data_IF_867641097113
#
_entry.id   IF_867641097113
#
_cell.length_a   1.000
_cell.length_b   1.000
_cell.length_c   1.000
_cell.angle_alpha   90.00
_cell.angle_beta   90.00
_cell.angle_gamma   90.00
#
_symmetry.space_group_name_H-M   'P 1'
#
loop_
_entity.id
_entity.type
_entity.pdbx_description
1 polymer ?
#
# COMPACT_ATOMS: atom_id res chain seq x y z
N UNK A 1 13.68 -27.25 -11.09
CA UNK A 1 14.69 -25.89 -10.81
C UNK A 1 15.63 -25.67 -12.00
N UNK A 2 15.98 -24.59 -12.50
CA UNK A 2 17.52 -24.68 -12.64
C UNK A 2 18.24 -24.58 -12.29
N UNK A 3 19.79 -25.01 -12.79
CA UNK A 3 21.07 -25.51 -12.10
C UNK A 3 22.04 -24.65 -12.84
N UNK A 4 22.66 -23.73 -12.20
CA UNK A 4 23.85 -22.71 -12.82
C UNK A 4 25.23 -23.08 -12.12
N UNK A 5 26.41 -23.16 -12.66
CA UNK A 5 28.20 -22.88 -12.50
C UNK A 5 27.79 -21.36 -12.01
N UNK A 6 28.30 -20.91 -10.99
CA UNK A 6 28.59 -19.67 -10.19
C UNK A 6 29.61 -19.27 -10.77
N UNK A 7 30.69 -20.58 -11.10
CA UNK A 7 31.92 -20.26 -10.81
C UNK A 7 31.98 -19.64 -12.27
N UNK A 8 31.63 -20.53 -13.43
CA UNK A 8 32.22 -20.44 -15.02
C UNK A 8 30.74 -19.52 -15.42
N UNK A 9 29.80 -19.39 -14.76
CA UNK A 9 28.67 -18.83 -15.26
C UNK A 9 27.60 -18.01 -14.39
N UNK A 10 28.38 -16.91 -13.55
CA UNK A 10 28.21 -16.30 -12.54
C UNK A 10 27.11 -14.99 -13.41
N UNK A 11 26.48 -14.89 -14.85
CA UNK A 11 25.55 -14.36 -15.28
C UNK A 11 23.94 -15.21 -15.56
N UNK A 12 24.34 -16.65 -15.25
CA UNK A 12 23.22 -18.21 -15.04
C UNK A 12 22.61 -17.66 -16.46
N UNK A 13 23.57 -18.00 -17.48
CA UNK A 13 22.90 -18.03 -18.88
C UNK A 13 23.11 -19.95 -19.05
N UNK A 14 23.48 -20.58 -18.95
CA UNK A 14 23.47 -21.95 -18.92
C UNK A 14 22.60 -22.85 -18.10
N UNK A 15 21.94 -23.31 -18.15
CA UNK A 15 21.71 -24.70 -17.52
C UNK A 15 21.97 -25.44 -17.73
N UNK A 16 23.21 -25.92 -16.53
CA UNK A 16 23.34 -27.10 -16.53
C UNK A 16 22.58 -28.78 -15.55
N UNK A 17 21.50 -28.56 -15.59
CA UNK A 17 20.57 -29.30 -14.20
C UNK A 17 20.43 -30.21 -15.06
N UNK A 18 20.46 -30.92 -16.51
CA UNK A 18 20.79 -32.28 -17.39
C UNK A 18 21.92 -32.46 -16.96
N UNK A 19 22.58 -31.79 -17.04
CA UNK A 19 24.29 -32.58 -17.02
C UNK A 19 23.98 -32.75 -15.63
N UNK A 20 24.10 -32.42 -14.57
CA UNK A 20 24.33 -32.81 -13.18
C UNK A 20 23.17 -33.13 -12.18
N UNK A 21 22.13 -34.07 -12.86
CA UNK A 21 20.77 -34.40 -12.49
C UNK A 21 20.81 -34.84 -10.89
N UNK A 22 21.67 -35.40 -10.30
CA UNK A 22 21.89 -35.66 -8.87
C UNK A 22 22.21 -34.70 -7.79
N UNK A 23 22.71 -33.30 -8.51
CA UNK A 23 23.26 -32.35 -7.87
C UNK A 23 21.98 -31.24 -7.72
N UNK A 24 21.13 -31.77 -8.70
CA UNK A 24 20.05 -30.78 -9.15
C UNK A 24 18.61 -31.38 -8.07
N UNK A 25 18.85 -32.54 -8.38
CA UNK A 25 18.09 -33.32 -7.36
C UNK A 25 18.01 -33.08 -5.64
N UNK A 26 19.60 -32.96 -5.60
CA UNK A 26 19.86 -32.73 -3.66
C UNK A 26 19.13 -31.15 -3.43
N UNK A 27 19.58 -30.25 -4.55
CA UNK A 27 19.65 -28.93 -4.45
C UNK A 27 17.72 -28.73 -4.12
N UNK A 28 17.27 -29.32 -5.06
CA UNK A 28 15.82 -28.95 -4.78
C UNK A 28 14.83 -29.64 -3.78
N UNK A 29 15.37 -31.13 -3.69
CA UNK A 29 15.28 -31.52 -1.87
C UNK A 29 15.24 -30.49 -1.10
N UNK A 30 16.20 -29.60 -0.68
CA UNK A 30 17.07 -28.83 0.30
C UNK A 30 16.09 -27.66 0.27
N UNK A 31 16.02 -27.08 -0.94
CA UNK A 31 15.11 -25.65 -1.21
C UNK A 31 13.57 -26.33 -0.43
N UNK A 32 13.49 -27.73 -1.01
CA UNK A 32 12.06 -28.04 -0.75
C UNK A 32 11.62 -28.25 0.84
N UNK A 33 12.77 -28.99 1.18
CA UNK A 33 12.91 -28.71 3.08
C UNK A 33 12.85 -27.32 3.88
N UNK A 34 13.62 -26.62 3.23
CA UNK A 34 14.20 -25.34 3.68
C UNK A 34 13.00 -24.19 3.90
N UNK A 35 12.39 -24.26 2.29
CA UNK A 35 10.43 -23.32 2.30
C UNK A 35 9.94 -24.00 3.02
N UNK A 36 9.32 -25.82 3.15
CA UNK A 36 8.27 -25.71 4.25
C UNK A 36 8.83 -25.59 5.87
N UNK A 37 9.99 -25.90 6.15
CA UNK A 37 10.37 -25.32 7.56
C UNK A 37 9.88 -23.56 8.04
N UNK A 38 10.22 -22.91 6.98
CA UNK A 38 10.87 -21.29 7.18
C UNK A 38 9.00 -21.36 7.34
N UNK A 39 8.14 -21.50 6.13
CA UNK A 39 6.69 -21.65 5.99
C UNK A 39 5.77 -22.16 7.00
N UNK A 40 6.48 -23.00 7.63
CA UNK A 40 6.05 -23.36 9.40
C UNK A 40 6.30 -22.73 10.19
N UNK A 41 7.43 -21.93 10.30
CA UNK A 41 7.73 -21.07 11.44
C UNK A 41 6.96 -20.13 11.48
N UNK A 42 6.49 -18.80 9.97
CA UNK A 42 6.52 -17.22 9.92
C UNK A 42 5.10 -17.74 10.06
N UNK A 43 4.12 -18.64 9.18
CA UNK A 43 2.47 -18.70 9.49
C UNK A 43 2.07 -17.55 8.42
N UNK A 44 0.95 -17.26 8.50
CA UNK A 44 0.82 -16.42 7.43
C UNK A 44 0.72 -14.39 8.04
N UNK A 45 0.97 -13.64 7.45
CA UNK A 45 1.41 -12.17 8.15
C UNK A 45 0.38 -11.42 8.60
N UNK A 46 -0.27 -11.42 9.84
CA UNK A 46 -1.68 -10.95 10.40
C UNK A 46 -1.75 -9.74 11.07
N UNK A 47 -0.05 -9.07 10.75
CA UNK A 47 0.05 -7.91 12.05
C UNK A 47 -0.33 -6.95 11.41
N UNK A 48 -1.21 -5.97 12.10
CA UNK A 48 -2.09 -4.99 11.70
C UNK A 48 -0.64 -3.72 11.72
N UNK A 49 -1.45 -2.85 11.15
CA UNK A 49 -0.51 -1.74 11.17
C UNK A 49 -0.61 -0.61 12.24
N UNK A 50 0.81 -0.42 12.98
CA UNK A 50 0.40 0.25 14.10
C UNK A 50 0.57 1.97 13.81
N UNK A 51 -0.20 2.83 14.83
CA UNK A 51 -0.79 3.72 14.27
C UNK A 51 -0.39 4.46 15.71
N UNK A 52 0.16 5.62 16.16
CA UNK A 52 0.70 5.70 17.28
C UNK A 52 1.42 5.15 18.07
N UNK A 53 2.37 4.92 17.69
CA UNK A 53 3.83 3.81 18.36
C UNK A 53 4.22 5.37 19.33
N UNK A 54 5.00 4.72 20.35
CA UNK A 54 5.47 5.70 21.13
C UNK A 54 6.98 6.22 20.68
N UNK A 55 7.43 5.04 19.99
CA UNK A 55 8.44 5.66 19.38
C UNK A 55 8.73 6.84 18.11
N UNK A 56 7.06 7.06 17.55
CA UNK A 56 7.05 6.97 16.29
C UNK A 56 6.12 8.38 15.94
N UNK A 57 6.40 9.23 15.86
CA UNK A 57 5.02 10.32 15.82
C UNK A 57 4.11 10.27 14.66
N UNK A 58 4.77 8.87 13.53
CA UNK A 58 3.95 9.61 12.45
C UNK A 58 3.71 8.21 12.19
N UNK A 59 2.77 7.89 11.16
CA UNK A 59 2.78 6.01 10.08
C UNK A 59 2.78 6.51 9.04
N UNK A 60 3.07 5.91 7.70
CA UNK A 60 2.05 5.48 6.63
C UNK A 60 1.01 4.56 6.56
N UNK A 61 -0.05 4.10 5.61
CA UNK A 61 -0.40 3.75 5.46
C UNK A 61 -0.59 3.62 3.98
N UNK A 62 -0.23 2.72 3.21
CA UNK A 62 0.35 2.49 1.98
C UNK A 62 -1.32 1.82 0.95
N UNK A 63 -1.65 2.34 0.02
CA UNK A 63 -2.77 1.53 -0.87
C UNK A 63 -2.19 0.57 -0.90
N UNK A 64 -1.06 0.15 -1.75
CA UNK A 64 -0.29 -1.48 -2.07
C UNK A 64 -0.90 -2.09 -1.06
N UNK A 65 -0.98 -2.05 0.35
CA UNK A 65 -1.18 -3.00 1.78
C UNK A 65 -2.40 -2.95 2.07
N UNK A 66 -3.15 -2.20 1.09
CA UNK A 66 -4.62 -2.13 1.69
C UNK A 66 -5.94 -3.05 1.09
N UNK A 67 -6.74 -3.51 1.36
CA UNK A 67 -7.75 -4.06 0.73
C UNK A 67 -8.94 -3.70 0.06
N UNK A 68 -8.82 -3.83 -1.32
CA UNK A 68 -9.51 -2.61 -1.73
C UNK A 68 -10.87 -3.82 -2.14
N UNK A 69 -12.09 -3.21 -2.09
CA UNK A 69 -13.55 -3.54 -1.93
C UNK A 69 -14.22 -2.68 -3.10
N UNK A 70 -15.13 -3.90 -4.01
CA UNK A 70 -15.98 -3.31 -5.26
C UNK A 70 -14.79 -3.07 -6.58
N UNK A 71 -14.81 -2.01 -7.08
CA UNK A 71 -14.60 -1.80 -8.48
C UNK A 71 -13.02 -1.21 -8.32
N UNK A 72 -12.75 -0.36 -7.35
CA UNK A 72 -11.18 -0.33 -6.92
C UNK A 72 -10.47 -1.25 -7.60
N UNK A 73 -9.53 -1.41 -8.49
CA UNK A 73 -8.27 -1.64 -8.86
C UNK A 73 -7.13 -0.95 -8.58
N UNK A 74 -6.31 -2.35 -8.16
CA UNK A 74 -5.08 -1.75 -8.23
C UNK A 74 -4.01 -1.28 -9.36
N UNK A 75 -3.10 -0.45 -9.70
CA UNK A 75 -2.55 0.48 -10.88
C UNK A 75 -1.92 -0.92 -11.17
N UNK A 76 -1.48 -1.89 -10.87
CA UNK A 76 -0.27 -2.95 -11.23
C UNK A 76 -0.98 -4.45 -10.32
N UNK A 77 -0.53 -5.72 -11.03
CA UNK A 77 -0.29 -6.95 -10.29
C UNK A 77 0.53 -6.80 -9.11
N UNK A 78 1.67 -6.23 -8.99
CA UNK A 78 2.77 -6.15 -7.99
C UNK A 78 2.79 -4.97 -7.45
N UNK A 79 2.81 -5.40 -6.04
CA UNK A 79 2.22 -4.18 -4.98
C UNK A 79 3.33 -3.14 -4.91
N UNK A 80 4.48 -3.38 -5.81
CA UNK A 80 5.88 -2.34 -5.72
C UNK A 80 5.05 -0.88 -6.28
N UNK A 81 5.37 0.11 -5.84
CA UNK A 81 5.21 1.44 -6.14
C UNK A 81 3.38 1.70 -6.56
N UNK A 82 2.41 0.77 -6.22
CA UNK A 82 0.98 0.51 -7.07
C UNK A 82 0.52 1.71 -6.26
N UNK A 83 -0.68 1.82 -6.67
CA UNK A 83 -1.76 3.14 -5.87
C UNK A 83 -2.87 2.24 -6.45
N UNK A 84 -4.06 2.68 -5.47
CA UNK A 84 -5.51 2.72 -6.23
C UNK A 84 -6.10 3.39 -7.14
N UNK A 85 -6.80 2.97 -8.38
CA UNK A 85 -7.44 3.73 -9.40
C UNK A 85 -8.57 3.24 -9.41
N UNK A 86 -9.69 3.43 -10.31
CA UNK A 86 -10.68 2.62 -10.97
C UNK A 86 -11.72 3.52 -9.78
N UNK A 87 -11.65 4.22 -8.78
CA UNK A 87 -12.59 4.36 -7.60
C UNK A 87 -13.72 5.65 -8.26
N UNK A 88 -15.09 4.60 -8.94
CA UNK A 88 -15.96 4.90 -9.74
C UNK A 88 -17.55 4.88 -8.80
N UNK A 89 -17.78 4.09 -7.83
CA UNK A 89 -18.89 3.72 -6.90
C UNK A 89 -18.69 4.48 -5.72
N UNK A 90 -19.59 4.86 -4.76
CA UNK A 90 -19.42 5.24 -3.41
C UNK A 90 -19.57 3.92 -2.71
N UNK A 91 -20.19 2.92 -3.66
CA UNK A 91 -19.77 1.55 -2.62
C UNK A 91 -18.50 0.71 -2.49
N UNK A 92 -17.64 1.83 -3.18
CA UNK A 92 -16.51 1.34 -3.19
C UNK A 92 -15.77 1.60 -2.33
N UNK A 93 -15.05 1.02 -1.36
CA UNK A 93 -13.87 1.26 0.14
C UNK A 93 -12.72 0.51 0.02
N UNK A 94 -11.94 1.18 0.70
CA UNK A 94 -10.38 0.47 1.23
C UNK A 94 -10.50 0.26 2.77
N UNK A 95 -10.27 -1.15 3.15
CA UNK A 95 -8.84 -1.18 4.62
C UNK A 95 -8.33 -1.66 4.62
N UNK A 96 -7.70 -1.31 5.89
CA UNK A 96 -6.67 -2.13 6.45
C UNK A 96 -6.93 -2.09 7.83
N UNK A 97 -6.10 -3.55 8.24
CA UNK A 97 -5.96 -3.73 9.84
C UNK A 97 -5.12 -2.75 10.49
N UNK A 98 -5.46 -2.45 11.54
CA UNK A 98 -4.83 -1.23 12.28
C UNK A 98 -5.16 -1.75 13.51
N UNK A 99 -3.51 -1.31 14.51
CA UNK A 99 -3.17 -1.42 15.96
C UNK A 99 -3.61 0.03 16.01
N UNK A 100 -3.81 0.83 17.42
CA UNK A 100 -3.59 1.89 17.70
C UNK A 100 -3.38 1.98 19.12
N UNK A 101 -1.58 2.05 19.23
CA UNK A 101 -0.90 1.94 20.18
C UNK A 101 -1.28 3.20 20.98
N UNK A 102 -1.66 4.02 21.42
CA UNK A 102 -1.73 5.83 22.12
C UNK A 102 -3.68 6.00 21.74
N UNK A 103 -4.46 6.54 22.28
CA UNK A 103 -5.30 7.19 22.10
C UNK A 103 -4.84 8.63 21.95
N UNK A 104 -5.44 9.37 21.01
CA UNK A 104 -5.54 10.37 20.66
C UNK A 104 -5.98 11.38 19.80
N UNK A 105 -5.65 13.02 19.82
CA UNK A 105 -5.95 13.94 18.27
C UNK A 105 -4.43 13.66 17.34
N UNK A 106 -5.25 12.94 16.03
CA UNK A 106 -4.34 12.68 14.66
C UNK A 106 -4.06 13.69 13.37
N UNK A 107 -3.42 14.04 13.32
CA UNK A 107 -3.72 15.07 11.79
C UNK A 107 -3.26 13.77 10.79
N UNK A 108 -4.14 13.95 9.74
CA UNK A 108 -4.24 12.95 8.42
C UNK A 108 -4.06 13.58 7.55
N UNK A 109 -3.15 13.19 6.14
CA UNK A 109 -2.70 13.45 4.73
C UNK A 109 -3.17 12.70 4.20
N UNK A 110 -3.90 13.11 2.94
CA UNK A 110 -4.12 12.02 1.85
C UNK A 110 -3.33 12.56 0.62
N UNK A 111 -2.75 11.45 0.04
CA UNK A 111 -1.62 11.34 -0.52
C UNK A 111 -2.38 10.76 -1.94
N UNK A 112 -2.74 11.26 -3.25
CA UNK A 112 -3.86 11.22 -4.02
C UNK A 112 -2.86 11.77 -5.27
N UNK A 113 -3.89 11.25 -6.69
CA UNK A 113 -3.85 12.42 -7.95
C UNK A 113 -5.62 12.54 -8.45
N UNK A 114 -5.93 13.81 -8.81
CA UNK A 114 -7.16 13.43 -9.15
C UNK A 114 -7.10 14.76 -10.26
N UNK A 115 -7.59 14.56 -11.49
CA UNK A 115 -8.15 15.94 -12.47
C UNK A 115 -8.72 16.61 -11.97
N UNK A 116 -8.34 17.45 -12.66
CA UNK A 116 -9.42 18.88 -12.35
C UNK A 116 -11.03 18.20 -12.62
N UNK A 117 -11.35 17.51 -13.98
CA UNK A 117 -12.63 17.55 -13.85
C UNK A 117 -13.31 16.27 -12.99
N UNK A 118 -13.04 16.09 -12.65
CA UNK A 118 -12.79 14.59 -11.26
C UNK A 118 -13.10 15.58 -9.60
N UNK A 119 -13.31 16.63 -9.80
CA UNK A 119 -12.93 16.98 -8.25
C UNK A 119 -14.06 17.26 -7.49
N UNK A 120 -14.06 17.10 -6.96
CA UNK A 120 -15.84 17.24 -5.63
C UNK A 120 -15.79 16.17 -5.02
N UNK A 121 -15.03 15.04 -5.11
CA UNK A 121 -15.48 13.96 -4.63
C UNK A 121 -15.16 13.91 -2.91
N UNK A 122 -16.15 13.47 -1.76
CA UNK A 122 -16.04 13.68 -0.59
C UNK A 122 -15.70 12.03 -0.24
N UNK A 123 -14.58 11.83 0.80
CA UNK A 123 -13.24 11.12 1.21
C UNK A 123 -13.52 10.74 2.38
N UNK A 124 -14.66 9.83 3.41
CA UNK A 124 -14.50 9.93 4.81
C UNK A 124 -13.64 8.36 5.10
N UNK A 125 -12.80 8.94 6.21
CA UNK A 125 -11.81 8.08 6.69
C UNK A 125 -12.64 7.76 7.97
N UNK A 126 -12.59 6.67 8.34
CA UNK A 126 -13.49 6.02 9.99
C UNK A 126 -12.48 4.54 10.68
N UNK A 127 -12.91 4.82 11.68
CA UNK A 127 -12.61 3.97 12.67
C UNK A 127 -13.01 3.91 13.89
N UNK A 128 -13.66 2.66 14.76
CA UNK A 128 -13.99 2.19 15.60
C UNK A 128 -15.25 3.50 16.18
N UNK A 129 -15.94 3.78 15.37
CA UNK A 129 -17.24 5.13 15.39
C UNK A 129 -16.61 6.56 15.03
N UNK A 130 -15.45 6.37 15.38
CA UNK A 130 -14.74 7.67 14.57
C UNK A 130 -14.64 8.38 13.48
N UNK A 131 -15.53 9.15 12.71
CA UNK A 131 -14.74 9.82 11.54
C UNK A 131 -14.60 10.96 10.97
N UNK A 132 -13.92 11.54 9.53
CA UNK A 132 -13.33 12.55 9.38
C UNK A 132 -13.58 12.27 7.66
N UNK A 133 -14.31 13.32 7.59
CA UNK A 133 -14.70 13.74 6.20
C UNK A 133 -14.25 14.33 5.02
N UNK A 134 -13.43 14.71 4.24
CA UNK A 134 -13.12 16.34 3.60
C UNK A 134 -13.32 15.65 1.95
N UNK A 135 -13.39 16.89 1.45
CA UNK A 135 -13.34 16.98 -0.11
C UNK A 135 -12.33 17.39 -0.99
N UNK A 136 -12.36 16.36 -2.17
CA UNK A 136 -11.16 16.86 -3.08
C UNK A 136 -11.41 17.67 -3.74
N UNK A 137 -10.81 18.87 -3.23
CA UNK A 137 -10.72 20.28 -3.96
C UNK A 137 -9.40 21.06 -4.82
N UNK A 138 -8.72 20.37 -4.81
CA UNK A 138 -7.48 20.88 -5.14
C UNK A 138 -6.62 19.31 -6.40
N UNK A 139 -6.94 20.05 -7.44
CA UNK A 139 -6.74 19.64 -8.69
C UNK A 139 -4.60 18.99 -8.53
N UNK A 140 -4.27 17.34 -8.97
CA UNK A 140 -3.29 16.75 -8.97
C UNK A 140 -3.09 15.91 -10.20
N UNK A 141 -2.51 15.83 -11.55
CA UNK A 141 -2.68 14.80 -12.41
C UNK A 141 -1.45 14.81 -13.08
N UNK A 142 -0.28 14.59 -12.43
CA UNK A 142 1.00 14.54 -12.94
C UNK A 142 0.77 13.27 -13.73
N UNK A 143 1.86 13.47 -14.85
CA UNK A 143 1.99 12.31 -15.86
C UNK A 143 2.81 10.90 -14.83
N UNK A 144 2.82 9.78 -15.70
CA UNK A 144 3.88 8.70 -14.63
C UNK A 144 5.30 9.12 -15.16
N UNK A 145 6.16 9.42 -14.02
CA UNK A 145 7.30 9.20 -13.36
C UNK A 145 8.64 7.88 -14.23
N UNK A 146 8.83 8.40 -15.25
CA UNK A 146 10.12 7.23 -15.69
C UNK A 146 9.50 6.34 -16.87
N UNK A 147 8.27 6.19 -17.49
CA UNK A 147 7.78 5.93 -18.31
C UNK A 147 8.53 5.80 -19.79
N UNK A 148 9.00 7.19 -20.26
CA UNK A 148 9.48 7.60 -21.29
C UNK A 148 10.55 6.99 -21.65
N UNK A 149 11.37 7.18 -20.00
CA UNK A 149 13.08 6.69 -20.31
C UNK A 149 13.54 5.53 -19.98
N UNK A 150 11.95 4.19 -20.38
CA UNK A 150 12.62 3.21 -19.79
C UNK A 150 12.89 2.59 -21.30
N UNK A 151 14.11 1.46 -21.11
CA UNK A 151 14.58 0.67 -22.83
C UNK A 151 14.04 -0.13 -23.10
N UNK A 152 12.93 -1.37 -21.91
CA UNK A 152 11.87 -2.14 -21.57
C UNK A 152 10.92 -1.72 -21.06
N UNK A 153 9.86 -2.11 -21.55
CA UNK A 153 8.57 -2.03 -20.55
C UNK A 153 8.99 -2.45 -19.18
N UNK A 154 8.86 -2.30 -17.90
CA UNK A 154 8.89 -2.31 -16.48
C UNK A 154 7.21 -3.17 -16.19
N UNK A 155 7.47 -4.34 -15.79
CA UNK A 155 6.77 -5.18 -14.78
C UNK A 155 5.80 -4.35 -13.72
N UNK A 156 6.45 -3.75 -12.78
CA UNK A 156 5.44 -3.21 -11.51
C UNK A 156 5.77 -1.96 -12.16
N UNK A 157 4.62 -0.96 -11.47
CA UNK A 157 3.54 0.01 -12.02
C UNK A 157 5.00 1.18 -11.78
N UNK A 158 4.84 2.28 -12.68
CA UNK A 158 5.37 3.49 -12.69
C UNK A 158 4.43 4.23 -10.95
N UNK A 159 5.13 5.31 -10.94
CA UNK A 159 4.81 6.30 -10.10
C UNK A 159 4.66 7.48 -10.31
N UNK A 160 3.68 8.60 -9.97
CA UNK A 160 3.54 9.48 -10.46
C UNK A 160 4.02 10.45 -9.06
N UNK A 161 3.82 12.05 -9.19
CA UNK A 161 3.94 12.98 -8.33
C UNK A 161 2.59 13.52 -7.73
N UNK A 162 2.25 12.08 -6.51
CA UNK A 162 1.12 12.31 -5.55
C UNK A 162 1.51 13.39 -5.05
N UNK A 163 0.31 13.94 -4.36
CA UNK A 163 0.83 14.83 -3.08
C UNK A 163 -0.09 15.12 -2.35
N UNK A 164 0.14 15.83 -1.05
CA UNK A 164 -0.51 15.28 0.32
C UNK A 164 -1.81 16.40 0.08
N UNK A 165 -2.96 16.55 0.70
CA UNK A 165 -3.90 17.18 1.09
C UNK A 165 -4.55 16.56 2.48
N UNK A 166 -4.60 18.20 3.38
CA UNK A 166 -4.80 18.00 5.11
C UNK A 166 -6.39 17.36 4.44
N UNK A 167 -6.71 16.14 5.37
CA UNK A 167 -7.94 15.98 5.32
C UNK A 167 -8.52 16.02 6.68
N UNK A 168 -7.59 16.67 8.04
CA UNK A 168 -8.03 17.04 8.91
C UNK A 168 -8.24 16.53 10.25
N UNK A 169 -8.45 16.43 11.36
CA UNK A 169 -7.88 15.55 12.63
C UNK A 169 -9.13 14.85 12.97
N UNK A 170 -8.52 13.56 13.21
CA UNK A 170 -9.45 12.58 14.03
C UNK A 170 -8.67 12.12 15.42
N UNK A 171 -9.79 11.71 16.19
CA UNK A 171 -9.51 11.53 17.18
C UNK A 171 -9.50 9.61 17.63
N UNK A 172 -8.48 8.83 17.27
CA UNK A 172 -8.46 7.51 17.92
C UNK A 172 -8.39 7.08 19.07
N UNK A 173 -8.90 6.04 19.10
CA UNK A 173 -8.58 4.96 20.83
C UNK A 173 -8.07 4.30 19.91
N UNK A 174 -7.14 3.89 21.73
CA UNK A 174 -6.32 2.61 21.76
C UNK A 174 -7.24 1.35 21.57
N UNK A 175 -6.47 -0.18 20.80
CA UNK A 175 -7.16 -0.79 20.55
C UNK A 175 -6.89 -1.56 19.33
N UNK A 176 -7.48 -2.89 18.67
CA UNK A 176 -7.23 -3.32 17.13
C UNK A 176 -8.88 -2.71 16.54
N UNK A 177 -8.61 -3.10 15.23
CA UNK A 177 -9.49 -2.31 14.27
C UNK A 177 -9.46 -2.16 12.54
N UNK A 178 -10.46 -2.24 11.73
CA UNK A 178 -10.48 -2.03 10.86
C UNK A 178 -10.77 -0.42 10.41
N UNK A 179 -9.42 0.25 9.74
CA UNK A 179 -9.52 1.56 9.09
C UNK A 179 -9.74 1.51 7.73
N UNK A 180 -10.87 2.43 8.13
CA UNK A 180 -11.74 2.30 6.19
C UNK A 180 -11.73 3.86 5.92
N UNK A 181 -11.23 3.87 4.55
CA UNK A 181 -11.54 4.50 3.71
C UNK A 181 -12.31 4.55 2.29
N UNK A 182 -13.52 5.42 2.37
CA UNK A 182 -14.94 5.34 1.10
C UNK A 182 -14.93 6.44 0.85
N UNK A 183 -15.16 6.79 -0.17
CA UNK A 183 -15.92 8.24 -1.08
C UNK A 183 -17.30 7.56 -0.55
N UNK A 184 -18.30 8.96 0.19
CA UNK A 184 -19.18 9.18 0.41
C UNK A 184 -20.18 9.87 -0.38
N UNK A 185 -19.37 10.90 -1.31
CA UNK A 185 -20.00 11.49 -2.82
C UNK A 185 -18.94 11.10 -3.75
N UNK A 186 -19.13 10.90 -4.93
CA UNK A 186 -18.54 10.73 -6.59
C UNK A 186 -19.12 11.83 -7.43
N UNK A 187 -19.23 13.15 -7.45
CA UNK A 187 -20.26 14.14 -8.38
C UNK A 187 -19.48 13.65 -9.84
N UNK A 188 -18.48 13.50 -9.96
CA UNK A 188 -18.24 13.31 -11.25
C UNK A 188 -17.55 12.23 -11.70
N UNK A 189 -16.19 11.37 -12.67
CA UNK A 189 -16.63 10.00 -13.26
C UNK A 189 -16.04 9.12 -12.39
N UNK A 190 -15.00 9.90 -11.27
CA UNK A 190 -14.22 8.92 -10.13
C UNK A 190 -13.32 9.67 -9.41
N UNK A 191 -13.79 9.15 -7.91
CA UNK A 191 -13.05 9.81 -6.70
C UNK A 191 -11.98 10.36 -6.73
N UNK A 192 -10.47 9.83 -6.99
CA UNK A 192 -9.48 9.70 -7.21
C UNK A 192 -8.64 8.56 -7.51
N UNK A 193 -7.15 8.42 -7.85
CA UNK A 193 -6.40 7.84 -7.85
C UNK A 193 -5.27 8.04 -6.43
N UNK A 194 -5.67 6.82 -5.09
CA UNK A 194 -5.31 6.77 -3.92
C UNK A 194 -3.68 6.46 -3.52
N UNK A 195 -2.57 7.09 -3.30
CA UNK A 195 -1.63 6.39 -2.92
C UNK A 195 -0.99 5.87 -1.74
N UNK A 196 -1.44 6.96 -0.12
CA UNK A 196 -1.35 6.45 1.06
C UNK A 196 -1.85 7.40 1.83
N UNK A 197 -1.73 6.73 3.20
CA UNK A 197 -2.60 7.87 4.39
C UNK A 197 -1.19 8.35 5.16
N UNK A 198 -1.32 9.60 5.52
CA UNK A 198 0.29 9.90 6.79
C UNK A 198 -0.41 10.45 7.60
N UNK A 199 -0.65 9.72 8.83
CA UNK A 199 -1.27 9.54 9.70
C UNK A 199 -0.35 10.25 10.83
N UNK A 200 -0.11 11.59 11.55
CA UNK A 200 0.45 11.69 12.56
C UNK A 200 -0.50 12.04 13.58
N UNK A 201 0.74 11.23 14.85
CA UNK A 201 0.21 11.90 16.17
C UNK A 201 0.28 13.44 16.65
N UNK A 202 -0.26 14.09 17.12
CA UNK A 202 -0.51 15.72 17.35
C UNK A 202 0.05 15.62 19.02
N UNK A 203 0.90 16.79 19.55
CA UNK A 203 1.69 16.60 20.77
C UNK A 203 0.33 17.51 21.65
N UNK A 204 -0.21 16.66 22.67
CA UNK A 204 -1.10 17.21 23.71
C UNK A 204 -0.14 18.51 24.55
N UNK A 205 -0.98 19.78 23.94
CA UNK A 205 -0.75 21.36 25.05
C UNK A 205 -0.24 21.19 26.41
N UNK A 206 0.87 20.91 26.85
CA UNK A 206 1.31 21.05 28.03
C UNK A 206 1.87 19.89 28.97
N UNK A 207 2.22 18.78 28.29
CA UNK A 207 3.33 18.02 28.71
C UNK A 207 4.89 18.31 28.59
N UNK A 208 5.55 19.38 28.48
CA UNK A 208 6.85 19.29 28.40
C UNK A 208 8.07 18.46 29.89
#
# INVERSE_FOLDING_TARGET
GKLFDMEKDPGQRVDVSKQFPKVTERLNQRKESFQKKVLEQIGPDERPFVIGHPAVSWTQIPARDGTAHGGIKRSNQFPNCSYFTNWTSKEDFITWDVEVGKSGKYEVELWYACPEQDLGAEIELSFSGNSLVTTISIPNDPPLVGKQEDRAPRMESYVKDFKPMKMGVIEFKEGKGILKLQATEIPKSQAMEFRLLQITRMKEKGTD
#
